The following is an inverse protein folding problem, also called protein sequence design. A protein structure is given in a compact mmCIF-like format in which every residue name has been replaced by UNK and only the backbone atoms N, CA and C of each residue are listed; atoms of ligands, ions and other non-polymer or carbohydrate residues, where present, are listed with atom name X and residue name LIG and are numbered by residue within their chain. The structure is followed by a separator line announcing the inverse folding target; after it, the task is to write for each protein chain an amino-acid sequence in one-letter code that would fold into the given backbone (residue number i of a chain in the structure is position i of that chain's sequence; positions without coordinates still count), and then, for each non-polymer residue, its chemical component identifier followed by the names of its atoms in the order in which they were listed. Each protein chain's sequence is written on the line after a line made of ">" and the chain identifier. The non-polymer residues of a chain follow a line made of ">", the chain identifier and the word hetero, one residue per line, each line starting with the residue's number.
data_IF_164784237526
#
_entry.id   IF_164784237526
#
_cell.length_a   1.000
_cell.length_b   1.000
_cell.length_c   1.000
_cell.angle_alpha   90.00
_cell.angle_beta   90.00
_cell.angle_gamma   90.00
#
_symmetry.space_group_name_H-M   'P 1'
#
loop_
_entity.id
_entity.type
_entity.pdbx_description
1 polymer ?
#
# COMPACT_ATOMS: atom_id res chain seq x y z
N UNK A 1 21.68 14.83 40.15
CA UNK A 1 20.12 15.32 39.49
C UNK A 1 20.15 14.92 38.15
N UNK A 2 19.47 13.90 37.91
CA UNK A 2 19.17 13.78 36.64
C UNK A 2 17.85 14.58 35.71
N UNK A 3 18.38 15.21 35.32
CA UNK A 3 17.35 16.20 34.20
C UNK A 3 16.55 15.21 33.03
N UNK A 4 15.19 15.12 33.95
CA UNK A 4 14.08 14.52 33.07
C UNK A 4 14.12 15.24 31.91
N UNK A 5 14.56 14.94 30.71
CA UNK A 5 14.26 15.59 29.28
C UNK A 5 12.66 15.01 28.75
N UNK A 6 11.66 16.20 28.16
CA UNK A 6 10.70 15.50 28.34
C UNK A 6 11.18 15.16 26.63
N UNK A 7 10.37 13.85 26.10
CA UNK A 7 11.02 13.70 24.61
C UNK A 7 10.38 14.22 23.99
N UNK A 8 10.89 14.11 22.45
CA UNK A 8 9.71 15.36 21.12
C UNK A 8 9.63 13.99 20.36
N UNK A 9 8.65 14.48 19.52
CA UNK A 9 8.42 13.82 18.17
C UNK A 9 9.16 13.10 17.55
N UNK A 10 10.47 13.76 17.47
CA UNK A 10 11.69 14.03 16.39
C UNK A 10 12.42 12.57 17.51
N UNK A 11 12.36 12.48 18.97
CA UNK A 11 13.11 11.94 19.30
C UNK A 11 12.53 10.49 19.55
N UNK A 12 11.11 10.35 19.42
CA UNK A 12 10.32 8.83 19.33
C UNK A 12 10.40 8.81 17.61
N UNK A 13 10.65 9.44 17.16
CA UNK A 13 10.83 8.98 15.13
C UNK A 13 12.46 8.60 15.15
N UNK A 14 13.49 9.06 15.55
CA UNK A 14 14.55 8.18 16.00
C UNK A 14 14.96 7.13 16.40
N UNK A 15 14.40 6.99 17.77
CA UNK A 15 14.26 5.72 18.20
C UNK A 15 13.68 4.72 17.54
N UNK A 16 12.16 4.75 16.66
CA UNK A 16 11.89 3.50 16.31
C UNK A 16 12.51 3.29 15.30
N UNK A 17 13.33 4.47 14.40
CA UNK A 17 14.51 3.74 12.64
C UNK A 17 15.55 3.18 13.78
N UNK A 18 15.73 3.65 14.99
CA UNK A 18 17.14 2.81 15.57
C UNK A 18 16.87 1.47 15.73
N UNK A 19 15.51 1.23 16.29
CA UNK A 19 15.09 -0.53 16.26
C UNK A 19 14.93 -0.92 15.14
N UNK A 20 14.54 -0.76 14.21
CA UNK A 20 14.56 -1.11 12.53
C UNK A 20 16.11 -1.15 11.72
N UNK A 21 16.62 -0.81 12.66
CA UNK A 21 18.25 -0.18 11.69
C UNK A 21 19.08 -1.09 11.74
N UNK A 22 17.90 -2.45 13.19
CA UNK A 22 19.29 -3.70 13.54
C UNK A 22 18.70 -5.12 12.80
N UNK A 23 17.54 -4.46 11.87
CA UNK A 23 16.61 -5.65 11.17
C UNK A 23 17.70 -6.37 10.42
N UNK A 24 18.21 -7.63 10.41
CA UNK A 24 18.65 -8.95 10.19
C UNK A 24 18.79 -8.69 8.20
N UNK A 25 17.53 -8.78 7.68
CA UNK A 25 17.39 -8.29 6.46
C UNK A 25 17.62 -7.35 5.85
N UNK A 26 18.68 -7.21 4.73
CA UNK A 26 19.02 -5.83 4.69
C UNK A 26 17.64 -5.01 3.56
N UNK A 27 16.81 -5.77 2.96
CA UNK A 27 15.84 -5.30 1.99
C UNK A 27 14.83 -5.05 3.17
N UNK A 28 14.02 -6.01 3.90
CA UNK A 28 13.40 -5.60 4.94
C UNK A 28 13.88 -4.62 5.48
N UNK A 29 14.79 -4.25 6.56
CA UNK A 29 15.11 -2.75 6.66
C UNK A 29 15.20 -1.90 5.93
N UNK A 30 15.51 -1.91 4.45
CA UNK A 30 15.26 -0.67 4.24
C UNK A 30 13.62 -0.27 3.93
N UNK A 31 12.91 -1.02 3.73
CA UNK A 31 11.58 -0.91 3.71
C UNK A 31 10.98 -0.59 4.77
N UNK A 32 10.96 -1.20 5.82
CA UNK A 32 10.87 -0.28 7.28
C UNK A 32 11.09 1.09 7.79
N UNK A 33 12.69 1.60 7.23
CA UNK A 33 12.79 2.63 7.44
C UNK A 33 12.55 3.55 6.99
N UNK A 34 12.33 3.57 5.50
CA UNK A 34 11.40 4.02 4.73
C UNK A 34 9.97 4.22 4.81
N UNK A 35 9.36 3.51 5.62
CA UNK A 35 8.00 3.38 6.01
C UNK A 35 7.58 4.28 7.11
N UNK A 36 8.49 3.94 8.21
CA UNK A 36 8.04 5.19 9.11
C UNK A 36 8.45 6.42 8.99
N UNK A 37 10.01 6.61 8.10
CA UNK A 37 9.92 7.66 7.98
C UNK A 37 9.18 8.89 7.00
N UNK A 38 8.50 8.44 5.97
CA UNK A 38 7.44 8.65 5.63
C UNK A 38 6.16 8.87 6.36
N UNK A 39 6.00 7.93 6.89
CA UNK A 39 4.59 8.02 7.89
C UNK A 39 4.46 8.72 9.18
N UNK A 40 5.44 8.72 9.83
CA UNK A 40 5.68 10.19 10.76
C UNK A 40 6.11 11.04 10.47
N UNK A 41 6.51 11.68 8.98
CA UNK A 41 6.86 12.78 8.70
C UNK A 41 5.18 13.39 8.27
N UNK A 42 4.36 12.98 7.77
CA UNK A 42 3.10 13.10 7.10
C UNK A 42 1.76 13.31 8.45
N UNK A 43 1.92 12.08 9.79
CA UNK A 43 1.90 12.75 10.51
C UNK A 43 2.13 14.19 11.63
N UNK A 44 3.14 14.66 11.29
CA UNK A 44 3.37 15.72 12.10
C UNK A 44 3.35 16.69 11.72
N UNK A 45 3.13 16.46 9.61
CA UNK A 45 2.68 17.57 8.79
C UNK A 45 1.55 18.03 8.81
N UNK A 46 0.63 17.22 8.92
CA UNK A 46 -0.73 17.32 9.45
C UNK A 46 -1.10 17.76 10.71
N UNK A 47 -0.04 17.23 11.51
CA UNK A 47 -0.38 17.45 13.07
C UNK A 47 -1.80 16.85 13.65
N UNK A 48 -1.68 15.27 13.22
CA UNK A 48 -3.03 14.27 13.14
C UNK A 48 -3.32 14.34 14.67
N UNK A 49 -4.38 14.77 14.61
CA UNK A 49 -5.30 14.67 16.17
C UNK A 49 -5.38 13.24 16.62
N UNK A 50 -5.83 13.06 17.82
CA UNK A 50 -5.69 11.75 18.65
C UNK A 50 -7.65 11.53 18.17
N UNK A 51 -8.62 12.26 17.66
CA UNK A 51 -9.43 12.10 17.33
C UNK A 51 -9.69 11.30 15.57
N UNK A 52 -8.82 12.47 15.20
CA UNK A 52 -8.57 11.60 13.74
C UNK A 52 -7.53 10.92 13.17
N UNK A 53 -6.57 10.50 14.66
CA UNK A 53 -6.20 8.93 15.21
C UNK A 53 -6.80 7.73 14.77
N UNK A 54 -7.78 8.05 15.53
CA UNK A 54 -8.58 6.64 16.40
C UNK A 54 -9.40 6.50 14.96
N UNK A 55 -10.22 7.77 14.22
CA UNK A 55 -10.88 7.21 13.08
C UNK A 55 -10.33 6.65 11.87
N UNK A 56 -8.86 6.85 12.12
CA UNK A 56 -8.64 5.98 10.52
C UNK A 56 -7.99 4.96 11.29
N UNK A 57 -8.26 4.35 12.96
CA UNK A 57 -7.75 3.25 13.35
C UNK A 57 -8.83 2.14 13.02
N UNK A 58 -10.00 3.03 12.97
CA UNK A 58 -11.46 2.70 12.89
C UNK A 58 -11.33 1.91 11.36
N UNK A 59 -11.42 3.02 10.59
CA UNK A 59 -11.20 2.49 9.13
C UNK A 59 -10.53 1.36 8.55
N UNK A 60 -9.29 1.20 8.93
CA UNK A 60 -7.82 0.43 8.69
C UNK A 60 -8.56 -1.29 9.36
N UNK A 61 -9.20 -1.12 10.85
CA UNK A 61 -10.24 -2.06 11.39
C UNK A 61 -11.69 -2.80 10.39
N UNK A 62 -12.02 -1.92 10.32
CA UNK A 62 -13.27 -2.17 9.58
C UNK A 62 -13.44 -2.77 8.38
N UNK A 63 -12.11 -2.04 7.09
CA UNK A 63 -11.25 -2.83 6.27
C UNK A 63 -11.13 -4.10 6.20
N UNK A 64 -10.26 -4.27 7.05
CA UNK A 64 -9.59 -5.57 7.70
C UNK A 64 -10.96 -6.42 7.64
N UNK A 65 -11.78 -6.16 8.57
CA UNK A 65 -13.08 -6.82 8.75
C UNK A 65 -14.38 -7.07 7.41
N UNK A 66 -13.92 -6.59 6.48
CA UNK A 66 -14.57 -6.57 5.31
C UNK A 66 -13.93 -7.46 4.21
N UNK A 67 -12.60 -7.63 4.51
CA UNK A 67 -11.51 -9.02 3.48
C UNK A 67 -12.09 -10.09 3.85
N UNK A 68 -12.34 -10.71 2.97
CA UNK A 68 -12.87 -12.24 2.64
C UNK A 68 -11.49 -13.21 1.50
N UNK A 69 -12.18 -14.18 1.27
CA UNK A 69 -11.33 -15.21 -0.15
C UNK A 69 -11.72 -14.46 -1.53
N UNK A 70 -12.77 -13.42 -0.93
CA UNK A 70 -13.88 -12.95 -2.47
C UNK A 70 -13.32 -11.47 -2.68
N UNK A 71 -12.94 -10.99 -1.48
CA UNK A 71 -13.22 -9.08 -1.47
C UNK A 71 -11.77 -9.27 -0.73
N UNK A 72 -10.85 -7.75 -1.22
CA UNK A 72 -9.86 -7.49 -0.93
C UNK A 72 -9.60 -5.68 -0.52
N UNK A 73 -10.05 -5.66 0.50
CA UNK A 73 -9.97 -4.45 0.63
C UNK A 73 -8.86 -3.05 0.72
N UNK A 74 -7.96 -4.10 1.38
CA UNK A 74 -6.50 -3.48 1.31
C UNK A 74 -6.07 -3.07 -0.10
N UNK A 75 -6.09 -3.65 -1.10
CA UNK A 75 -5.73 -4.05 -2.49
C UNK A 75 -6.55 -2.89 -2.94
N UNK A 76 -7.73 -2.64 -2.46
CA UNK A 76 -8.62 -1.44 -2.82
C UNK A 76 -8.30 0.23 -2.27
N UNK A 77 -7.58 -0.29 -1.39
CA UNK A 77 -7.39 1.34 -0.65
C UNK A 77 -6.03 1.42 -1.81
N UNK A 78 -5.20 0.27 -1.72
CA UNK A 78 -3.89 0.70 -2.76
C UNK A 78 -4.45 1.07 -4.07
N UNK A 79 -5.34 0.81 -4.72
CA UNK A 79 -6.15 1.15 -5.61
C UNK A 79 -6.48 2.66 -5.67
N UNK A 80 -7.10 2.69 -4.85
CA UNK A 80 -7.38 3.99 -5.01
C UNK A 80 -6.89 5.32 -3.90
N UNK A 81 -5.88 4.91 -3.68
CA UNK A 81 -4.58 6.23 -3.40
C UNK A 81 -3.53 5.35 -4.46
N UNK A 82 -3.75 5.06 -5.30
CA UNK A 82 -2.79 4.86 -6.71
C UNK A 82 -1.61 4.04 -6.24
N UNK A 83 -1.76 3.19 -5.26
CA UNK A 83 0.33 2.47 -4.67
C UNK A 83 -0.05 1.53 -5.70
N UNK A 84 -1.24 0.43 -6.05
CA UNK A 84 -1.23 -0.13 -7.18
C UNK A 84 -0.43 0.04 -8.73
N UNK A 85 -1.00 1.25 -8.89
CA UNK A 85 -0.16 1.82 -10.13
C UNK A 85 1.47 2.11 -9.74
N UNK A 86 1.83 2.82 -9.07
CA UNK A 86 3.17 2.63 -8.77
C UNK A 86 3.69 1.77 -8.73
N UNK A 87 3.28 0.74 -7.84
CA UNK A 87 4.24 -0.55 -7.70
C UNK A 87 4.33 -1.29 -9.29
N UNK A 88 2.81 -1.15 -10.18
CA UNK A 88 3.01 -1.63 -11.25
C UNK A 88 4.26 -0.54 -12.24
N UNK A 89 4.59 0.60 -12.39
CA UNK A 89 5.25 1.20 -13.10
C UNK A 89 6.56 0.87 -12.43
N UNK A 90 7.07 1.15 -11.34
CA UNK A 90 8.01 0.43 -10.49
C UNK A 90 8.69 -0.79 -11.58
N UNK A 91 8.09 -1.69 -11.59
CA UNK A 91 8.27 -3.15 -11.99
C UNK A 91 8.04 -3.49 -13.77
N UNK A 92 7.70 -2.35 -14.16
CA UNK A 92 7.24 -2.40 -15.34
C UNK A 92 7.93 -1.53 -16.10
N UNK A 93 9.14 -0.71 -16.25
CA UNK A 93 9.56 -0.11 -16.86
C UNK A 93 10.20 -0.29 -18.27
N UNK A 94 9.39 0.39 -19.45
CA UNK A 94 9.47 -0.18 -20.55
C UNK A 94 10.50 0.67 -21.28
N UNK A 95 10.95 0.21 -22.80
CA UNK A 95 11.24 1.46 -23.56
C UNK A 95 10.29 2.11 -24.05
N UNK A 96 11.18 3.35 -24.65
CA UNK A 96 9.88 4.49 -24.94
C UNK A 96 9.15 4.28 -26.61
N UNK A 97 8.18 3.99 -26.62
CA UNK A 97 7.59 3.24 -27.87
C UNK A 97 6.94 1.70 -27.78
N UNK A 98 7.14 1.29 -26.44
CA UNK A 98 6.44 0.23 -26.36
C UNK A 98 4.84 0.28 -24.78
N UNK A 99 3.71 -0.47 -25.62
CA UNK A 99 2.49 -0.79 -24.61
C UNK A 99 2.43 -0.48 -23.12
N UNK A 100 2.30 0.57 -22.59
CA UNK A 100 1.93 0.83 -21.12
C UNK A 100 1.69 -0.13 -20.49
N UNK A 101 2.14 -0.76 -19.34
CA UNK A 101 1.23 -1.39 -18.33
C UNK A 101 0.28 -0.70 -17.49
N UNK A 102 -0.72 -1.42 -16.84
CA UNK A 102 -2.01 -0.85 -16.12
C UNK A 102 -1.74 -2.42 -14.94
N UNK A 103 -2.37 -2.28 -13.62
CA UNK A 103 -2.88 -3.18 -12.66
C UNK A 103 -3.57 -4.18 -14.13
N UNK A 104 -3.56 -5.40 -12.60
CA UNK A 104 -4.44 -6.19 -13.42
C UNK A 104 -6.04 -6.53 -13.14
N UNK A 105 -5.76 -6.16 -11.63
CA UNK A 105 -7.72 -5.59 -11.25
C UNK A 105 -8.15 -7.50 -11.03
N UNK A 106 -9.01 -7.54 -10.31
CA UNK A 106 -9.73 -8.31 -9.49
C UNK A 106 -10.55 -9.62 -10.69
N UNK A 107 -10.88 -9.12 -11.66
CA UNK A 107 -11.52 -9.75 -12.23
C UNK A 107 -11.40 -10.97 -13.45
N UNK A 108 -10.02 -11.01 -13.32
CA UNK A 108 -9.53 -11.91 -14.13
C UNK A 108 -9.72 -13.61 -14.03
N UNK A 109 -10.23 -14.07 -14.73
CA UNK A 109 -10.49 -15.62 -14.45
C UNK A 109 -9.72 -16.92 -15.52
N UNK A 110 -9.42 -17.61 -15.27
CA UNK A 110 -8.45 -19.14 -15.81
C UNK A 110 -9.74 -19.05 -16.85
N UNK A 111 -9.32 -19.77 -17.82
CA UNK A 111 -10.03 -20.92 -18.85
C UNK A 111 -11.05 -20.20 -19.73
N UNK A 112 -10.93 -18.61 -19.91
CA UNK A 112 -11.66 -18.41 -20.99
C UNK A 112 -11.72 -19.23 -22.43
N UNK A 113 -12.80 -18.84 -23.16
CA UNK A 113 -12.83 -20.08 -24.55
C UNK A 113 -11.84 -19.44 -25.27
N UNK A 114 -11.14 -19.61 -26.15
CA UNK A 114 -10.08 -19.18 -27.36
C UNK A 114 -11.34 -18.99 -28.55
N UNK A 115 -11.86 -17.66 -29.29
CA UNK A 115 -12.79 -17.11 -30.10
C UNK A 115 -11.55 -17.17 -31.73
N UNK A 116 -12.01 -16.83 -32.48
CA UNK A 116 -10.98 -16.61 -33.64
C UNK A 116 -11.18 -14.79 -33.77
N UNK A 117 -10.50 -14.49 -34.72
CA UNK A 117 -10.42 -13.12 -35.11
C UNK A 117 -11.83 -13.07 -35.50
N UNK A 118 -12.34 -11.27 -34.70
CA UNK A 118 -13.36 -11.32 -34.79
C UNK A 118 -14.50 -11.77 -34.31
N UNK A 119 -14.44 -12.78 -33.21
CA UNK A 119 -15.42 -13.36 -32.78
C UNK A 119 -15.83 -12.26 -31.64
N UNK A 120 -17.11 -13.14 -30.70
CA UNK A 120 -17.74 -12.06 -30.01
C UNK A 120 -17.93 -12.74 -28.24
N UNK A 121 -17.07 -12.20 -27.48
CA UNK A 121 -17.32 -12.29 -26.26
C UNK A 121 -19.03 -12.18 -25.52
N UNK A 122 -19.33 -11.29 -26.03
CA UNK A 122 -20.62 -11.46 -25.39
C UNK A 122 -21.62 -12.70 -25.55
N UNK A 123 -21.68 -13.70 -25.38
CA UNK A 123 -22.30 -14.93 -24.79
C UNK A 123 -23.24 -14.76 -24.25
N UNK A 124 -24.49 -14.33 -25.14
CA UNK A 124 -25.97 -14.33 -24.50
C UNK A 124 -26.25 -15.46 -23.39
N UNK A 125 -26.68 -15.32 -22.26
CA UNK A 125 -27.49 -16.51 -21.56
C UNK A 125 -28.24 -16.98 -22.04
N UNK A 126 -28.14 -18.17 -21.86
CA UNK A 126 -29.75 -18.88 -22.75
C UNK A 126 -30.12 -19.64 -21.57
#
# INVERSE_FOLDING_TARGET
>A
MAVHHNKTEDDITAEVLERFSQTPDPRLRQIMLGLVKHLHAFVKEVELTEAEWFQAIEILTEAGRMCSDKRQEFILFSDTLGVSMVVDLINHRKPDGATESTVFGPFHRLGAPELPDGGNIAHLDK
#
